data_IF_097391026133
#
_entry.id   IF_097391026133
#
_cell.length_a   1.000
_cell.length_b   1.000
_cell.length_c   1.000
_cell.angle_alpha   90.00
_cell.angle_beta   90.00
_cell.angle_gamma   90.00
#
_symmetry.space_group_name_H-M   'P 1'
#
loop_
_entity.id
_entity.type
_entity.pdbx_description
1 polymer ?
#
# COMPACT_ATOMS: atom_id res chain seq x y z
N UNK A 1 9.94 15.15 -7.12
CA UNK A 1 8.82 14.21 -7.76
C UNK A 1 8.97 13.42 -6.41
N UNK A 2 6.92 12.63 -6.67
CA UNK A 2 6.81 12.39 -5.48
C UNK A 2 6.67 10.55 -5.86
N UNK A 3 6.60 10.15 -4.80
CA UNK A 3 6.89 7.87 -4.93
C UNK A 3 5.69 7.84 -4.02
N UNK A 4 5.25 6.85 -3.82
CA UNK A 4 4.69 5.93 -2.94
C UNK A 4 5.68 4.83 -2.62
N UNK A 5 5.32 4.33 -1.35
CA UNK A 5 6.27 3.12 -0.54
C UNK A 5 5.18 2.39 -0.18
N UNK A 6 5.01 1.18 -0.25
CA UNK A 6 4.33 -0.35 0.42
C UNK A 6 5.41 -0.60 1.68
N UNK A 7 5.23 -0.70 2.60
CA UNK A 7 6.14 -1.73 3.21
C UNK A 7 5.47 -2.65 4.04
N UNK A 8 5.51 -4.30 4.20
CA UNK A 8 5.04 -5.21 4.78
C UNK A 8 5.74 -5.66 5.69
N UNK A 9 4.87 -5.48 6.64
CA UNK A 9 5.83 -6.38 8.31
C UNK A 9 5.28 -7.40 8.66
N UNK A 10 5.25 -8.21 9.11
CA UNK A 10 5.13 -9.43 10.40
C UNK A 10 4.55 -8.44 11.38
N UNK A 11 3.95 -9.61 12.41
CA UNK A 11 3.26 -9.12 13.70
C UNK A 11 4.50 -8.81 14.67
N UNK A 12 5.48 -9.18 14.49
CA UNK A 12 7.23 -8.81 14.82
C UNK A 12 7.64 -7.36 14.89
N UNK A 13 7.08 -6.29 13.94
CA UNK A 13 7.50 -5.61 13.09
C UNK A 13 8.65 -6.07 12.48
N UNK A 14 8.93 -6.81 11.86
CA UNK A 14 10.27 -7.51 11.01
C UNK A 14 9.81 -7.20 9.54
N UNK A 15 10.51 -6.11 8.82
CA UNK A 15 10.06 -5.93 7.36
C UNK A 15 10.59 -7.13 6.63
N UNK A 16 9.40 -7.48 5.71
CA UNK A 16 9.39 -8.39 5.07
C UNK A 16 9.49 -8.13 3.55
N UNK A 17 8.56 -6.89 3.09
CA UNK A 17 8.95 -6.36 1.72
C UNK A 17 8.97 -4.62 1.83
N UNK A 18 9.47 -4.45 0.96
CA UNK A 18 9.50 -2.50 0.97
C UNK A 18 9.71 -3.05 -0.72
N UNK A 19 8.44 -1.57 -1.39
CA UNK A 19 8.27 -1.52 -2.90
C UNK A 19 8.12 -0.15 -3.04
N UNK A 20 9.10 0.73 -3.44
CA UNK A 20 8.44 2.32 -3.68
C UNK A 20 8.46 2.47 -5.51
N UNK A 21 7.23 3.13 -5.54
CA UNK A 21 6.65 3.19 -7.05
C UNK A 21 7.00 4.47 -7.17
N UNK A 22 7.78 5.57 -8.47
CA UNK A 22 7.42 6.76 -8.85
C UNK A 22 6.30 7.47 -9.33
N UNK A 23 5.75 8.01 -8.88
CA UNK A 23 4.42 8.84 -9.39
C UNK A 23 4.42 9.78 -10.18
N UNK A 24 4.02 9.45 -11.58
CA UNK A 24 4.15 10.03 -12.89
C UNK A 24 3.39 10.98 -12.99
N UNK A 25 2.20 11.24 -12.29
CA UNK A 25 1.55 12.42 -12.37
C UNK A 25 0.73 12.36 -10.93
N UNK A 26 0.81 13.62 -10.36
CA UNK A 26 0.75 14.01 -8.68
C UNK A 26 -0.96 14.71 -9.03
N UNK A 27 -1.62 14.53 -10.09
CA UNK A 27 -3.02 15.01 -10.19
C UNK A 27 -4.31 14.58 -9.95
N UNK A 28 -3.92 13.32 -8.81
CA UNK A 28 -4.91 12.58 -7.81
C UNK A 28 -4.22 11.90 -6.70
N UNK A 29 -3.59 11.97 -5.69
CA UNK A 29 -2.88 11.54 -4.70
C UNK A 29 -3.88 10.18 -4.36
N UNK A 30 -5.31 10.69 -4.46
CA UNK A 30 -5.71 9.59 -3.88
C UNK A 30 -6.04 8.37 -4.65
N UNK A 31 -6.46 8.73 -5.74
CA UNK A 31 -5.88 7.70 -7.14
C UNK A 31 -4.94 6.67 -7.10
N UNK A 32 -3.38 7.64 -6.69
CA UNK A 32 -2.14 6.71 -6.85
C UNK A 32 -1.94 5.77 -5.60
N UNK A 33 -2.69 6.50 -4.60
CA UNK A 33 -3.09 5.42 -3.20
C UNK A 33 -3.63 4.31 -3.20
N UNK A 34 -4.86 3.98 -3.98
CA UNK A 34 -6.09 3.26 -4.03
C UNK A 34 -5.47 1.97 -4.80
N UNK A 35 -4.69 2.48 -6.36
CA UNK A 35 -3.59 1.62 -7.33
C UNK A 35 -2.80 0.91 -5.94
N UNK A 36 -2.31 1.60 -5.21
CA UNK A 36 -0.87 0.85 -4.36
C UNK A 36 -1.49 0.09 -3.21
N UNK A 37 -2.71 0.44 -2.53
CA UNK A 37 -3.80 -0.48 -1.96
C UNK A 37 -3.93 -1.70 -2.64
N UNK A 38 -4.27 -1.98 -3.68
CA UNK A 38 -4.86 -3.03 -4.64
C UNK A 38 -3.42 -3.44 -5.21
N UNK A 39 -2.73 -3.26 -5.55
CA UNK A 39 -1.43 -4.35 -5.54
C UNK A 39 -1.00 -4.79 -4.14
N UNK A 40 -1.07 -3.93 -3.01
CA UNK A 40 -0.25 -4.86 -2.02
C UNK A 40 -1.21 -5.40 -1.50
N UNK A 41 -2.40 -5.75 -1.65
CA UNK A 41 -3.51 -6.91 -1.60
C UNK A 41 -3.12 -7.72 -2.17
N UNK A 42 -3.54 -7.71 -3.74
CA UNK A 42 -3.27 -8.76 -4.45
C UNK A 42 -1.43 -9.47 -4.23
N UNK A 43 -0.31 -8.57 -3.59
CA UNK A 43 0.54 -9.21 -3.04
C UNK A 43 0.31 -10.20 -1.95
N UNK A 44 -0.39 -9.44 -1.24
CA UNK A 44 -0.52 -10.43 0.26
C UNK A 44 -1.23 -11.64 -0.06
N UNK A 45 -2.25 -12.01 -1.79
CA UNK A 45 -2.63 -12.86 -2.08
C UNK A 45 -2.16 -13.82 -2.74
N UNK A 46 -0.95 -13.48 -3.12
CA UNK A 46 -0.03 -13.80 -3.83
C UNK A 46 0.89 -15.12 -2.83
N UNK A 47 1.41 -13.86 -1.79
CA UNK A 47 2.07 -14.39 -0.52
C UNK A 47 1.20 -15.18 0.49
N UNK A 48 0.07 -15.84 -0.06
CA UNK A 48 -0.66 -16.70 0.96
C UNK A 48 -1.23 -16.06 2.06
N UNK A 49 -1.16 -14.74 2.34
CA UNK A 49 -1.37 -13.81 3.98
C UNK A 49 -3.05 -14.08 3.83
N UNK A 50 -3.11 -14.74 5.30
CA UNK A 50 -4.79 -14.77 5.41
C UNK A 50 -5.24 -13.43 6.48
N UNK A 51 -4.77 -12.91 6.66
CA UNK A 51 -4.55 -12.03 7.83
C UNK A 51 -4.10 -10.58 7.37
N UNK A 52 -4.44 -9.72 6.54
CA UNK A 52 -3.55 -8.42 6.27
C UNK A 52 -4.17 -7.05 6.98
N UNK A 53 -3.05 -5.92 7.55
CA UNK A 53 -3.97 -4.85 8.44
C UNK A 53 -3.09 -3.81 7.52
N UNK A 54 -4.18 -2.92 6.94
CA UNK A 54 -3.35 -2.03 6.03
C UNK A 54 -3.44 -0.43 7.00
N UNK A 55 -1.91 -0.39 7.06
CA UNK A 55 -1.60 1.26 7.26
C UNK A 55 -1.44 2.14 6.92
N UNK A 56 -2.37 3.78 6.31
CA UNK A 56 -1.97 4.39 5.37
C UNK A 56 -2.32 5.94 5.91
N UNK A 57 -1.74 6.62 5.92
CA UNK A 57 -1.84 7.96 6.19
C UNK A 57 -3.09 9.15 5.46
N UNK A 58 -3.18 8.11 4.46
CA UNK A 58 -4.47 8.73 3.87
C UNK A 58 -5.78 8.91 4.25
N UNK A 59 -5.67 10.10 5.12
CA UNK A 59 -7.05 9.99 5.95
C UNK A 59 -8.80 9.53 5.19
N UNK A 60 -8.53 9.85 4.25
CA UNK A 60 -9.80 10.28 2.91
C UNK A 60 -9.62 8.38 2.48
N UNK A 61 -9.00 7.68 2.48
CA UNK A 61 -9.15 6.27 2.12
C UNK A 61 -9.81 4.94 3.05
N UNK A 62 -10.36 5.68 4.25
CA UNK A 62 -10.92 4.68 5.07
C UNK A 62 -12.72 3.76 4.76
N UNK A 63 -12.92 5.16 3.56
CA UNK A 63 -14.60 5.00 3.49
C UNK A 63 -14.35 4.32 1.59
N UNK A 64 -13.08 4.18 1.09
CA UNK A 64 -13.36 3.51 -0.41
C UNK A 64 -13.14 2.17 -0.60
N UNK A 65 -13.42 1.13 0.48
CA UNK A 65 -12.80 -0.47 0.15
C UNK A 65 -14.22 -0.72 1.12
#
# INVERSE_FOLDING_TARGET
MASIGVVTMDRCSNFLQVVSTPIQFVGNAITAKDLVIREALENTKENGWSKVQILSDAKAMVNMI
#
